data_IF_132606891693
#
_entry.id   IF_132606891693
#
_cell.length_a   1.000
_cell.length_b   1.000
_cell.length_c   1.000
_cell.angle_alpha   90.00
_cell.angle_beta   90.00
_cell.angle_gamma   90.00
#
_symmetry.space_group_name_H-M   'P 1'
#
loop_
_entity.id
_entity.type
_entity.pdbx_description
1 polymer ?
#
# COMPACT_ATOMS: atom_id res chain seq x y z
N UNK A 1 9.08 -78.10 -5.33
CA UNK A 1 7.96 -78.48 -5.63
C UNK A 1 6.97 -77.58 -4.45
N UNK A 2 6.58 -76.65 -4.89
CA UNK A 2 5.24 -75.69 -4.40
C UNK A 2 6.12 -75.59 -3.09
N UNK A 3 4.97 -73.99 -3.06
CA UNK A 3 5.72 -73.15 -2.23
C UNK A 3 4.78 -72.41 -0.93
N UNK A 4 5.02 -72.00 0.17
CA UNK A 4 3.93 -71.42 0.95
C UNK A 4 4.42 -70.25 1.72
N UNK A 5 3.79 -69.05 1.08
CA UNK A 5 2.83 -67.49 1.57
C UNK A 5 3.72 -66.90 2.42
N UNK A 6 3.94 -65.69 2.05
CA UNK A 6 3.72 -64.45 3.15
C UNK A 6 2.71 -64.20 3.91
N UNK A 7 2.71 -64.10 5.09
CA UNK A 7 1.93 -63.59 6.05
C UNK A 7 1.82 -62.08 6.34
N UNK A 8 0.62 -61.69 6.18
CA UNK A 8 -0.15 -60.63 5.99
C UNK A 8 -0.25 -60.08 7.45
N UNK A 9 -0.06 -59.17 8.13
CA UNK A 9 -0.56 -58.62 9.52
C UNK A 9 -1.92 -57.65 9.01
N UNK A 10 -3.06 -57.85 9.36
CA UNK A 10 -3.86 -56.77 8.97
C UNK A 10 -4.02 -56.12 10.35
N UNK A 11 -3.62 -54.58 10.27
CA UNK A 11 -4.07 -53.92 11.61
C UNK A 11 -5.83 -53.36 10.98
N UNK A 12 -6.54 -52.73 12.27
CA UNK A 12 -7.85 -52.42 12.15
C UNK A 12 -7.71 -51.01 11.87
N UNK A 13 -8.57 -50.70 10.87
CA UNK A 13 -8.61 -49.46 11.12
C UNK A 13 -9.74 -48.39 12.30
N UNK A 14 -9.12 -47.40 12.87
CA UNK A 14 -9.98 -46.96 13.71
C UNK A 14 -10.58 -45.91 13.34
N UNK A 15 -12.02 -46.20 13.11
CA UNK A 15 -12.93 -44.83 12.91
C UNK A 15 -13.14 -44.01 13.85
N UNK A 16 -12.08 -43.10 14.20
CA UNK A 16 -12.51 -41.64 14.53
C UNK A 16 -13.94 -40.76 14.65
N UNK A 17 -14.80 -41.07 14.75
CA UNK A 17 -15.78 -39.80 14.90
C UNK A 17 -15.46 -38.85 15.20
N UNK A 18 -14.96 -37.82 14.57
CA UNK A 18 -15.67 -35.97 15.09
C UNK A 18 -16.33 -35.83 14.95
N UNK A 19 -17.03 -35.53 16.20
CA UNK A 19 -17.78 -34.61 16.45
C UNK A 19 -18.07 -33.44 16.75
N UNK A 20 -17.92 -32.56 15.47
CA UNK A 20 -18.39 -31.15 15.47
C UNK A 20 -18.99 -30.36 16.62
N UNK A 21 -18.12 -29.55 17.02
CA UNK A 21 -19.26 -28.25 18.51
C UNK A 21 -20.13 -27.36 17.59
N UNK A 22 -21.41 -27.67 17.54
CA UNK A 22 -22.42 -26.69 17.23
C UNK A 22 -22.70 -25.72 18.31
N UNK A 23 -21.90 -24.65 17.92
CA UNK A 23 -21.62 -23.33 18.47
C UNK A 23 -23.49 -23.29 18.49
N UNK A 24 -23.53 -23.06 19.82
CA UNK A 24 -25.27 -22.16 19.97
C UNK A 24 -24.74 -20.84 19.91
N UNK A 25 -25.82 -19.97 18.86
CA UNK A 25 -25.03 -19.01 19.03
C UNK A 25 -25.88 -17.87 20.20
N UNK A 26 -25.06 -18.62 21.38
CA UNK A 26 -26.02 -17.13 22.83
C UNK A 26 -26.02 -15.68 22.16
N UNK A 27 -27.17 -14.99 21.99
CA UNK A 27 -27.08 -13.63 22.19
C UNK A 27 -26.76 -13.13 22.89
N UNK A 28 -25.63 -12.73 23.91
CA UNK A 28 -25.35 -11.97 25.32
C UNK A 28 -26.14 -10.61 25.21
N UNK A 29 -27.21 -10.85 26.03
CA UNK A 29 -27.54 -9.10 26.37
C UNK A 29 -26.39 -7.73 26.49
N UNK A 30 -26.29 -6.87 25.89
CA UNK A 30 -25.88 -5.93 25.73
C UNK A 30 -25.21 -5.20 27.00
N UNK A 31 -25.21 -5.07 28.00
CA UNK A 31 -25.55 -4.40 29.39
C UNK A 31 -23.89 -5.58 29.91
N UNK A 32 -23.90 -6.69 29.15
CA UNK A 32 -22.89 -7.87 29.73
C UNK A 32 -21.49 -7.21 29.41
N UNK A 33 -21.76 -6.49 28.10
CA UNK A 33 -20.23 -5.78 27.51
C UNK A 33 -19.66 -4.55 28.14
N UNK A 34 -20.26 -4.17 29.02
CA UNK A 34 -20.17 -2.88 29.90
C UNK A 34 -18.31 -3.41 30.82
N UNK A 35 -18.73 -4.46 31.17
CA UNK A 35 -17.76 -5.16 32.31
C UNK A 35 -16.53 -5.26 31.44
N UNK A 36 -16.45 -5.26 30.20
CA UNK A 36 -15.32 -5.39 29.15
C UNK A 36 -14.17 -4.00 29.12
N UNK A 37 -12.88 -4.49 30.05
CA UNK A 37 -12.10 -3.44 29.65
C UNK A 37 -11.83 -2.97 28.63
N UNK A 38 -11.12 -4.02 27.49
CA UNK A 38 -10.79 -3.65 26.45
C UNK A 38 -12.10 -2.68 25.79
N UNK A 39 -11.24 -1.69 25.09
CA UNK A 39 -12.47 -0.82 24.28
C UNK A 39 -12.98 -1.68 22.98
N UNK A 40 -11.95 -1.87 22.25
CA UNK A 40 -12.15 -2.68 21.07
C UNK A 40 -13.12 -4.17 21.37
N UNK A 41 -12.62 -5.09 22.65
CA UNK A 41 -13.46 -5.85 23.14
C UNK A 41 -15.12 -5.76 23.21
N UNK A 42 -14.60 -4.65 23.80
CA UNK A 42 -16.40 -4.07 24.47
C UNK A 42 -17.22 -3.48 22.86
N UNK A 43 -16.51 -2.95 21.98
CA UNK A 43 -17.27 -2.62 21.50
C UNK A 43 -17.93 -3.62 20.06
N UNK A 44 -16.56 -4.96 20.31
CA UNK A 44 -16.80 -6.23 19.54
C UNK A 44 -18.29 -6.73 19.74
N UNK A 45 -18.43 -6.92 21.38
CA UNK A 45 -19.56 -7.56 22.41
C UNK A 45 -20.62 -6.66 21.96
N UNK A 46 -20.86 -5.25 21.89
CA UNK A 46 -21.87 -4.74 21.55
C UNK A 46 -22.63 -4.87 19.92
N UNK A 47 -21.61 -4.58 19.28
CA UNK A 47 -21.91 -5.25 18.11
C UNK A 47 -22.35 -6.90 17.79
N UNK A 48 -21.63 -7.76 18.38
CA UNK A 48 -22.28 -9.24 18.50
C UNK A 48 -23.69 -9.12 19.29
N UNK A 49 -24.06 -8.38 20.54
CA UNK A 49 -25.18 -8.22 20.71
C UNK A 49 -26.54 -7.61 20.72
N UNK A 50 -26.36 -6.62 20.07
CA UNK A 50 -27.23 -6.19 18.65
C UNK A 50 -27.23 -6.63 17.14
N UNK A 51 -26.49 -7.22 17.55
CA UNK A 51 -26.42 -7.82 15.86
C UNK A 51 -26.46 -7.01 14.56
N UNK A 52 -25.15 -6.10 15.19
CA UNK A 52 -24.29 -5.47 14.43
C UNK A 52 -23.27 -6.08 13.71
N UNK A 53 -23.43 -6.60 12.37
CA UNK A 53 -22.49 -7.01 11.23
C UNK A 53 -21.65 -5.88 10.68
N UNK A 54 -20.57 -5.90 10.73
CA UNK A 54 -19.58 -5.15 9.85
C UNK A 54 -20.10 -5.40 8.18
N UNK A 55 -20.51 -4.83 7.24
CA UNK A 55 -20.52 -5.16 5.86
C UNK A 55 -18.75 -5.33 5.71
N UNK A 56 -19.07 -6.83 4.80
CA UNK A 56 -18.01 -6.93 4.11
C UNK A 56 -17.90 -6.18 2.88
N UNK A 57 -16.30 -6.09 2.41
CA UNK A 57 -16.63 -5.18 1.22
C UNK A 57 -17.18 -5.73 0.25
N UNK A 58 -17.15 -7.52 -0.05
CA UNK A 58 -18.56 -7.98 -0.78
C UNK A 58 -19.88 -7.47 -0.84
N UNK A 59 -20.00 -7.45 0.30
CA UNK A 59 -21.84 -6.57 0.48
C UNK A 59 -21.69 -5.67 0.01
N UNK A 60 -20.69 -4.57 0.28
CA UNK A 60 -20.68 -3.36 0.16
C UNK A 60 -20.56 -3.18 -1.24
N UNK A 61 -19.68 -4.12 -2.32
CA UNK A 61 -19.85 -4.08 -3.76
C UNK A 61 -21.11 -4.61 -4.46
N UNK A 62 -21.58 -5.60 -3.77
CA UNK A 62 -22.59 -6.25 -4.61
C UNK A 62 -24.12 -5.17 -4.14
N UNK A 63 -23.93 -4.03 -3.12
CA UNK A 63 -24.95 -3.11 -2.82
C UNK A 63 -24.97 -2.14 -3.63
N UNK A 64 -23.46 -1.69 -4.11
CA UNK A 64 -23.54 -0.89 -5.13
C UNK A 64 -23.63 -1.44 -6.75
N UNK A 65 -23.75 -2.79 -6.72
CA UNK A 65 -23.69 -3.23 -8.65
C UNK A 65 -25.23 -3.17 -8.31
N UNK A 66 -26.15 -3.81 -7.56
CA UNK A 66 -27.63 -3.34 -7.55
C UNK A 66 -28.04 -1.92 -7.55
N UNK A 67 -27.65 -1.12 -6.98
CA UNK A 67 -27.63 0.75 -6.92
C UNK A 67 -27.67 0.87 -8.63
N UNK A 68 -26.53 0.47 -9.02
CA UNK A 68 -26.17 0.85 -10.16
C UNK A 68 -27.27 0.34 -11.50
N UNK A 69 -27.52 -0.96 -11.10
CA UNK A 69 -28.74 -1.41 -12.08
C UNK A 69 -30.06 -0.85 -12.06
N UNK A 70 -30.30 -0.55 -10.87
CA UNK A 70 -31.26 0.08 -10.61
C UNK A 70 -31.61 1.70 -11.24
N UNK A 71 -30.41 2.54 -11.14
CA UNK A 71 -30.06 3.54 -11.78
C UNK A 71 -29.99 3.65 -12.98
N UNK A 72 -29.69 2.59 -13.68
CA UNK A 72 -29.51 2.11 -15.30
C UNK A 72 -31.19 1.64 -15.95
N UNK A 73 -31.56 1.43 -14.97
CA UNK A 73 -32.98 0.98 -15.70
C UNK A 73 -33.90 2.02 -15.10
N UNK A 74 -33.70 2.89 -13.91
CA UNK A 74 -34.44 4.34 -13.95
C UNK A 74 -34.44 5.44 -15.01
N UNK A 75 -33.01 5.71 -15.49
CA UNK A 75 -32.50 6.19 -16.53
C UNK A 75 -32.92 5.71 -18.18
N UNK A 76 -33.08 4.62 -18.29
CA UNK A 76 -33.42 3.89 -19.53
C UNK A 76 -34.84 4.42 -19.57
N UNK A 77 -35.87 3.48 -18.14
CA UNK A 77 -37.39 4.04 -18.87
C UNK A 77 -37.45 5.59 -18.82
N UNK A 78 -36.88 6.13 -17.89
CA UNK A 78 -37.05 8.18 -18.28
C UNK A 78 -36.30 8.42 -19.61
N UNK A 79 -35.26 7.80 -20.50
CA UNK A 79 -34.68 8.11 -21.53
C UNK A 79 -35.67 7.92 -22.50
N UNK A 80 -36.90 6.60 -22.29
CA UNK A 80 -37.55 5.79 -22.83
C UNK A 80 -39.32 7.27 -23.49
N UNK A 81 -39.26 7.54 -22.38
CA UNK A 81 -40.41 8.42 -22.54
C UNK A 81 -40.02 9.67 -23.14
N UNK A 82 -38.94 10.00 -23.29
CA UNK A 82 -38.42 11.09 -23.83
C UNK A 82 -38.54 11.16 -25.59
N UNK A 83 -39.02 12.56 -25.94
CA UNK A 83 -39.51 12.75 -27.87
C UNK A 83 -37.63 12.11 -28.11
N UNK A 84 -37.72 12.33 -29.56
CA UNK A 84 -36.15 11.59 -30.14
C UNK A 84 -35.34 12.72 -30.07
N UNK A 85 -35.68 13.82 -30.11
CA UNK A 85 -35.01 15.21 -30.36
C UNK A 85 -34.09 15.20 -29.04
N UNK A 86 -34.55 15.05 -27.69
CA UNK A 86 -34.73 14.91 -26.50
C UNK A 86 -33.32 13.98 -25.71
N UNK A 87 -33.89 12.91 -26.67
CA UNK A 87 -33.12 11.46 -26.18
C UNK A 87 -31.59 11.86 -26.99
N UNK A 88 -31.61 12.05 -28.34
CA UNK A 88 -30.30 12.37 -29.14
C UNK A 88 -29.64 13.66 -28.04
N UNK A 89 -29.95 14.79 -27.84
CA UNK A 89 -29.47 15.64 -26.55
C UNK A 89 -29.03 14.65 -25.45
N UNK A 90 -29.74 14.07 -24.90
CA UNK A 90 -29.52 13.50 -23.73
C UNK A 90 -28.57 12.75 -23.84
N UNK A 91 -28.13 11.79 -24.73
CA UNK A 91 -27.03 10.83 -25.47
C UNK A 91 -26.06 11.67 -25.28
N UNK A 92 -25.93 12.64 -25.85
CA UNK A 92 -25.10 13.71 -26.11
C UNK A 92 -23.91 13.98 -24.80
N UNK A 93 -24.86 14.53 -24.09
CA UNK A 93 -25.01 15.08 -22.93
C UNK A 93 -24.34 13.88 -21.84
N UNK A 94 -24.98 12.01 -21.48
CA UNK A 94 -24.40 11.47 -21.34
C UNK A 94 -22.93 10.85 -21.62
N UNK A 95 -22.43 11.59 -22.59
CA UNK A 95 -20.89 11.19 -22.77
C UNK A 95 -20.22 11.84 -21.96
N UNK A 96 -20.88 13.26 -21.45
CA UNK A 96 -20.15 14.16 -20.66
C UNK A 96 -20.56 14.06 -19.58
N UNK A 97 -21.84 13.57 -18.94
CA UNK A 97 -21.83 13.97 -17.30
C UNK A 97 -21.44 12.93 -16.73
N UNK A 98 -20.44 14.05 -15.54
CA UNK A 98 -19.86 13.68 -14.58
C UNK A 98 -21.40 13.38 -13.67
N UNK A 99 -21.21 12.07 -12.80
CA UNK A 99 -21.92 11.82 -11.83
C UNK A 99 -22.68 12.55 -10.79
N UNK A 100 -23.05 14.18 -10.92
CA UNK A 100 -23.41 15.16 -10.25
C UNK A 100 -24.81 15.01 -9.48
N UNK A 101 -25.25 14.06 -9.29
CA UNK A 101 -26.48 13.65 -8.37
C UNK A 101 -25.78 13.53 -6.59
N UNK A 102 -27.03 13.46 -5.78
CA UNK A 102 -26.97 13.08 -4.54
C UNK A 102 -26.23 11.53 -5.17
N UNK A 103 -25.00 11.25 -4.71
CA UNK A 103 -24.63 9.73 -4.82
C UNK A 103 -25.30 8.91 -4.17
N UNK A 104 -26.15 7.74 -4.81
CA UNK A 104 -26.69 6.73 -3.70
C UNK A 104 -25.34 6.30 -2.99
N UNK A 105 -26.41 6.47 -1.87
CA UNK A 105 -25.42 6.17 -0.47
C UNK A 105 -24.38 4.34 -0.89
N UNK A 106 -25.42 3.56 -1.74
CA UNK A 106 -24.62 2.25 -2.03
C UNK A 106 -23.19 2.33 -3.02
N UNK A 107 -23.45 3.27 -3.96
CA UNK A 107 -22.43 3.62 -4.94
C UNK A 107 -21.30 4.73 -4.18
N UNK A 108 -21.50 4.97 -3.52
CA UNK A 108 -20.45 6.13 -2.51
C UNK A 108 -19.53 5.52 -1.84
N UNK A 109 -20.31 3.92 -1.13
CA UNK A 109 -19.80 3.38 -0.57
C UNK A 109 -19.24 1.85 -1.11
N UNK A 110 -19.14 1.54 -2.47
CA UNK A 110 -18.17 0.61 -2.86
C UNK A 110 -17.15 0.67 -2.30
N UNK A 111 -16.85 -1.05 -2.38
CA UNK A 111 -15.74 -1.32 -1.52
C UNK A 111 -15.40 -0.99 -0.07
N UNK A 112 -16.61 -0.40 0.62
CA UNK A 112 -16.53 -0.16 2.08
C UNK A 112 -15.50 -1.05 2.81
N UNK A 113 -15.10 -1.18 3.49
CA UNK A 113 -14.13 -2.22 4.44
C UNK A 113 -12.78 -3.37 3.47
N UNK A 114 -12.89 -2.45 2.32
CA UNK A 114 -11.38 -3.30 1.46
C UNK A 114 -10.10 -2.92 2.01
N UNK A 115 -8.67 -3.79 1.88
CA UNK A 115 -7.68 -2.64 2.62
C UNK A 115 -7.46 -1.67 1.69
N UNK A 116 -7.79 -1.11 0.36
CA UNK A 116 -7.79 -0.14 -0.10
C UNK A 116 -8.30 1.52 0.85
N UNK A 117 -10.01 0.57 1.10
CA UNK A 117 -10.88 1.87 1.55
C UNK A 117 -10.42 2.02 3.15
N UNK A 118 -9.07 1.34 3.41
CA UNK A 118 -9.05 1.32 5.31
C UNK A 118 -7.34 1.96 5.23
N UNK A 119 -6.93 2.34 4.32
CA UNK A 119 -5.75 2.65 3.90
C UNK A 119 -6.24 4.48 3.50
N UNK A 120 -6.89 4.33 2.40
CA UNK A 120 -7.29 5.39 1.73
C UNK A 120 -8.87 6.08 2.35
N UNK A 121 -9.29 5.63 2.88
CA UNK A 121 -10.64 6.51 3.74
C UNK A 121 -11.63 6.36 2.24
N UNK A 122 -11.94 5.91 1.11
CA UNK A 122 -12.65 6.24 -0.34
C UNK A 122 -13.78 5.95 0.02
N UNK A 123 -14.22 5.09 0.30
CA UNK A 123 -15.61 5.08 0.91
C UNK A 123 -16.05 6.27 1.75
N UNK A 124 -17.53 7.13 1.10
CA UNK A 124 -18.34 8.16 1.93
C UNK A 124 -18.08 7.77 3.43
N UNK A 125 -18.52 6.61 4.22
CA UNK A 125 -18.89 6.38 5.62
C UNK A 125 -17.42 5.91 6.25
N UNK A 126 -16.72 5.79 5.18
CA UNK A 126 -15.12 5.31 6.27
C UNK A 126 -14.18 6.43 6.17
N UNK A 127 -14.84 7.71 5.95
CA UNK A 127 -13.92 8.87 5.93
C UNK A 127 -13.93 9.69 6.97
N UNK A 128 -12.51 9.79 7.48
CA UNK A 128 -11.98 10.00 9.05
C UNK A 128 -12.32 11.91 9.53
N UNK A 129 -12.09 12.70 8.39
CA UNK A 129 -12.07 14.24 8.48
C UNK A 129 -10.73 14.70 8.05
N UNK A 130 -10.64 15.84 7.99
CA UNK A 130 -9.76 16.61 7.57
C UNK A 130 -8.21 16.79 8.74
N UNK A 131 -7.06 17.23 8.33
CA UNK A 131 -6.02 17.44 9.19
C UNK A 131 -5.84 16.51 10.96
N UNK A 132 -6.08 14.85 10.24
CA UNK A 132 -5.60 14.31 11.18
C UNK A 132 -4.83 13.39 10.53
N UNK A 133 -3.84 12.65 11.62
CA UNK A 133 -2.72 12.13 11.17
C UNK A 133 -3.17 10.96 10.32
N UNK A 134 -2.71 9.95 9.74
CA UNK A 134 -3.00 9.02 9.25
C UNK A 134 -1.26 7.98 8.93
N UNK A 135 -1.34 6.61 9.35
CA UNK A 135 -0.79 5.78 8.74
C UNK A 135 -0.48 6.38 6.84
N UNK A 136 0.86 6.23 6.36
CA UNK A 136 0.98 6.07 4.88
C UNK A 136 1.35 4.70 4.49
N UNK A 137 3.01 5.19 4.13
CA UNK A 137 3.74 3.27 4.10
C UNK A 137 3.39 3.19 5.40
N UNK A 138 4.43 1.54 5.41
CA UNK A 138 5.12 0.97 7.03
C UNK A 138 5.72 2.49 7.69
N UNK A 139 5.66 1.58 8.90
CA UNK A 139 6.30 2.27 9.84
C UNK A 139 7.12 1.66 10.54
N UNK A 140 8.62 1.50 10.22
CA UNK A 140 9.85 0.38 11.12
C UNK A 140 10.67 1.11 11.46
N UNK A 141 11.72 -0.21 12.14
CA UNK A 141 12.93 0.40 12.96
C UNK A 141 13.35 -1.61 12.76
N UNK A 142 14.31 -1.41 11.61
CA UNK A 142 15.76 -1.80 11.75
C UNK A 142 17.08 -1.89 12.72
N UNK A 143 16.59 -2.68 13.63
CA UNK A 143 18.08 -2.23 14.41
C UNK A 143 19.19 -2.72 13.43
N UNK A 144 19.12 -3.86 12.93
CA UNK A 144 20.27 -4.71 11.73
C UNK A 144 19.69 -4.66 11.13
N UNK A 145 20.53 -3.62 9.85
CA UNK A 145 20.11 -3.60 7.99
C UNK A 145 22.06 -3.66 7.35
N UNK A 146 22.08 -4.73 6.93
CA UNK A 146 23.08 -4.97 6.05
C UNK A 146 22.97 -4.88 5.10
N UNK A 147 24.20 -4.60 4.22
CA UNK A 147 24.37 -4.50 2.79
C UNK A 147 25.53 -5.46 2.39
N UNK A 148 25.38 -5.59 0.98
CA UNK A 148 26.53 -6.62 0.64
C UNK A 148 27.46 -6.18 0.02
N UNK A 149 27.23 -5.01 -0.58
CA UNK A 149 28.62 -3.90 -0.84
C UNK A 149 27.50 -2.31 -0.36
N UNK A 150 28.40 -2.22 0.27
CA UNK A 150 28.44 -0.40 0.67
C UNK A 150 28.81 0.41 -0.07
N UNK A 151 27.80 1.59 -0.51
CA UNK A 151 28.17 2.10 -1.39
C UNK A 151 29.31 3.60 -0.76
N UNK A 152 30.63 3.00 -1.02
CA UNK A 152 31.82 3.69 -0.48
C UNK A 152 32.22 5.27 -1.06
N UNK A 153 31.46 4.79 -2.10
CA UNK A 153 32.17 6.20 -3.58
C UNK A 153 30.75 6.79 -4.35
N UNK A 154 30.15 7.31 -3.31
CA UNK A 154 28.53 7.77 -4.45
C UNK A 154 28.75 8.53 -5.71
N UNK A 155 28.14 8.44 -6.32
CA UNK A 155 28.80 8.92 -7.76
C UNK A 155 27.27 9.28 -8.49
N UNK A 156 27.72 10.48 -9.36
CA UNK A 156 26.53 11.18 -10.53
C UNK A 156 26.90 11.41 -11.37
N UNK A 157 26.41 11.49 -12.91
CA UNK A 157 26.76 12.12 -14.07
C UNK A 157 27.17 13.52 -13.79
N UNK A 158 26.70 14.55 -12.71
CA UNK A 158 27.10 15.75 -12.12
C UNK A 158 28.28 15.75 -11.54
N UNK A 159 29.54 15.92 -12.33
CA UNK A 159 30.66 16.41 -11.09
C UNK A 159 30.50 17.01 -9.70
N UNK A 160 29.69 17.67 -9.57
CA UNK A 160 29.74 18.34 -8.69
C UNK A 160 28.68 17.51 -7.69
N UNK A 161 28.24 16.71 -7.81
CA UNK A 161 27.77 15.40 -7.15
C UNK A 161 28.47 14.07 -7.35
N UNK A 162 29.31 14.29 -7.33
CA UNK A 162 30.56 12.73 -6.90
C UNK A 162 31.15 13.25 -6.15
N UNK A 163 31.61 12.13 -5.15
CA UNK A 163 32.46 11.89 -3.96
C UNK A 163 33.83 11.80 -4.68
N UNK A 164 35.02 12.90 -3.93
CA UNK A 164 36.19 12.69 -4.47
C UNK A 164 36.69 11.43 -3.28
N UNK A 165 36.21 11.56 -2.37
CA UNK A 165 37.05 10.23 -0.92
C UNK A 165 36.11 9.49 -0.62
N UNK A 166 36.72 8.05 -0.42
CA UNK A 166 35.61 6.99 -0.20
C UNK A 166 35.21 7.47 1.23
N UNK A 167 33.97 6.92 1.06
CA UNK A 167 32.87 6.94 2.72
C UNK A 167 33.72 5.80 3.85
N UNK A 168 33.87 6.07 4.72
CA UNK A 168 34.06 4.81 5.88
C UNK A 168 32.73 4.33 6.28
N UNK A 169 32.67 3.27 5.86
CA UNK A 169 31.22 2.72 5.89
C UNK A 169 31.26 1.20 6.36
N UNK A 170 30.52 0.82 7.24
CA UNK A 170 30.18 -0.49 7.54
C UNK A 170 29.08 -1.14 6.74
N UNK A 171 29.01 -2.74 6.32
CA UNK A 171 27.90 -3.30 5.76
C UNK A 171 27.22 -3.32 6.65
N UNK A 172 26.92 -3.13 8.00
CA UNK A 172 25.79 -3.48 8.95
C UNK A 172 25.74 -1.37 9.46
N UNK A 173 24.08 -1.40 9.30
CA UNK A 173 23.71 -0.26 9.76
C UNK A 173 22.06 -0.54 10.61
N UNK A 174 21.57 0.53 11.25
CA UNK A 174 20.21 0.54 11.49
C UNK A 174 19.57 1.50 10.50
N UNK A 175 18.30 1.08 9.75
CA UNK A 175 17.57 1.83 9.08
C UNK A 175 16.01 1.88 9.69
N UNK A 176 15.22 3.11 9.77
CA UNK A 176 14.17 3.28 10.26
C UNK A 176 13.40 4.32 9.09
N UNK A 177 12.12 3.88 8.86
CA UNK A 177 10.89 4.64 8.31
C UNK A 177 9.99 5.58 9.12
N UNK A 178 9.83 6.51 8.81
CA UNK A 178 8.05 7.40 9.28
C UNK A 178 7.60 7.73 8.13
N UNK A 179 6.33 7.50 8.27
CA UNK A 179 5.43 7.92 7.41
C UNK A 179 3.86 7.90 7.84
N UNK A 180 3.12 9.03 7.29
CA UNK A 180 2.19 9.48 7.73
C UNK A 180 1.20 10.53 6.55
N UNK A 181 0.54 10.72 6.76
CA UNK A 181 -0.40 11.13 5.73
C UNK A 181 -1.93 11.75 6.25
N UNK A 182 -2.45 13.08 5.86
CA UNK A 182 -3.45 14.09 6.66
C UNK A 182 -4.30 14.32 4.69
N UNK A 183 -5.93 14.39 5.46
CA UNK A 183 -6.35 14.79 4.00
C UNK A 183 -6.27 16.64 4.55
N UNK A 184 -6.18 17.42 3.52
CA UNK A 184 -6.45 18.58 3.61
C UNK A 184 -7.70 19.05 2.81
N UNK A 185 -8.55 18.49 1.77
CA UNK A 185 -9.53 18.29 1.70
C UNK A 185 -10.18 17.46 1.18
N UNK A 186 -11.90 17.54 1.68
CA UNK A 186 -12.42 15.64 1.29
C UNK A 186 -13.74 16.30 0.42
N UNK A 187 -13.99 15.18 -0.46
CA UNK A 187 -15.06 15.34 -1.56
C UNK A 187 -14.85 16.83 -2.54
N UNK A 188 -14.24 16.96 -2.94
CA UNK A 188 -13.58 18.20 -3.95
C UNK A 188 -14.58 17.67 -4.94
N UNK A 189 -14.78 16.81 -5.37
CA UNK A 189 -16.20 16.16 -6.41
C UNK A 189 -17.49 15.83 -5.97
N UNK A 190 -18.03 16.33 -5.96
CA UNK A 190 -19.39 15.92 -4.97
C UNK A 190 -19.29 14.98 -3.79
N UNK A 191 -19.36 14.15 -3.93
CA UNK A 191 -18.88 13.05 -2.60
C UNK A 191 -17.42 12.08 -2.68
N UNK A 192 -16.62 12.36 -3.48
CA UNK A 192 -15.31 11.69 -4.25
C UNK A 192 -14.11 12.86 -4.30
N UNK A 193 -13.29 12.79 -4.60
CA UNK A 193 -11.61 13.29 -4.81
C UNK A 193 -11.42 14.02 -3.23
N UNK A 194 -10.47 13.42 -3.20
CA UNK A 194 -9.79 14.01 -1.91
C UNK A 194 -8.48 14.03 -1.94
N UNK A 195 -8.24 15.41 -1.14
CA UNK A 195 -6.86 16.00 -1.58
C UNK A 195 -5.79 15.29 -0.05
N UNK A 196 -5.10 14.94 0.03
CA UNK A 196 -3.96 14.00 0.96
C UNK A 196 -2.49 15.36 0.99
N UNK A 197 -2.26 15.24 1.64
CA UNK A 197 -0.58 15.85 1.96
C UNK A 197 0.22 14.45 2.82
N UNK A 198 1.18 14.06 2.21
CA UNK A 198 1.52 12.61 2.48
C UNK A 198 2.88 13.23 2.84
N UNK A 199 3.69 12.40 4.17
CA UNK A 199 5.46 12.64 4.40
C UNK A 199 6.20 11.29 4.92
N UNK A 200 7.15 11.08 3.92
CA UNK A 200 7.71 9.82 4.58
C UNK A 200 9.25 10.36 4.46
N UNK A 201 9.85 9.56 5.59
CA UNK A 201 11.34 10.26 5.44
C UNK A 201 11.81 8.30 5.91
N UNK A 202 13.33 8.28 5.23
CA UNK A 202 13.97 6.96 5.62
C UNK A 202 14.99 6.86 5.66
N UNK A 203 15.69 6.68 7.25
CA UNK A 203 17.12 7.30 7.27
C UNK A 203 18.08 5.82 7.89
N UNK A 204 19.25 5.94 7.19
CA UNK A 204 20.50 4.63 7.69
C UNK A 204 21.29 5.11 8.41
N UNK A 205 21.59 4.41 9.90
CA UNK A 205 22.65 5.14 10.58
C UNK A 205 23.40 4.36 10.86
N UNK A 206 24.67 4.89 11.11
CA UNK A 206 25.95 3.38 11.08
C UNK A 206 26.33 3.12 12.37
N UNK A 207 25.25 3.11 13.52
CA UNK A 207 25.05 2.67 14.59
C UNK A 207 26.32 1.98 15.20
N UNK A 208 27.42 1.08 14.47
CA UNK A 208 27.79 0.22 14.81
C UNK A 208 29.63 0.73 14.30
N UNK A 209 29.18 1.73 13.16
CA UNK A 209 30.72 2.72 13.26
C UNK A 209 31.36 3.12 13.69
N UNK A 210 32.02 2.72 15.11
CA UNK A 210 32.39 3.24 15.86
C UNK A 210 33.75 4.26 15.50
N UNK A 211 34.49 4.00 14.78
CA UNK A 211 35.71 5.34 13.92
C UNK A 211 35.10 6.25 13.32
N UNK A 212 34.14 6.26 12.58
CA UNK A 212 33.14 7.16 11.99
C UNK A 212 32.64 7.90 12.81
N UNK A 213 32.60 7.68 14.14
CA UNK A 213 31.55 8.49 15.24
C UNK A 213 29.86 7.84 14.72
N UNK A 214 29.85 6.94 14.27
CA UNK A 214 28.31 6.35 14.12
C UNK A 214 27.28 7.34 13.34
N UNK A 215 27.35 8.11 11.88
CA UNK A 215 27.02 8.84 11.44
C UNK A 215 25.66 8.47 11.07
N UNK A 216 25.12 9.49 10.61
CA UNK A 216 23.33 8.87 9.78
C UNK A 216 24.14 8.72 8.00
N UNK A 217 23.95 7.74 7.63
CA UNK A 217 24.66 7.72 6.35
C UNK A 217 24.02 8.32 5.41
N UNK A 218 22.30 8.22 5.07
CA UNK A 218 21.33 8.65 4.40
C UNK A 218 20.16 9.14 4.68
N UNK A 219 19.74 9.78 4.38
CA UNK A 219 18.42 9.91 4.67
C UNK A 219 17.38 10.59 4.09
N UNK A 220 16.31 10.01 3.25
CA UNK A 220 15.51 10.32 2.38
C UNK A 220 14.56 11.13 2.81
N UNK A 221 14.08 12.39 2.34
CA UNK A 221 12.85 13.03 2.22
C UNK A 221 11.64 13.34 1.43
N UNK A 222 10.84 12.75 1.38
CA UNK A 222 9.73 12.33 0.96
C UNK A 222 8.32 13.09 0.96
N UNK A 223 7.94 14.39 0.65
CA UNK A 223 6.59 15.18 1.26
C UNK A 223 6.21 14.81 -0.56
N UNK A 224 4.45 14.21 -0.71
CA UNK A 224 3.83 14.46 -1.59
C UNK A 224 2.24 14.72 -1.27
N UNK A 225 1.74 15.03 -2.77
CA UNK A 225 0.71 15.90 -2.25
C UNK A 225 -0.75 15.07 -3.44
N UNK A 226 -1.38 14.63 -3.20
CA UNK A 226 -2.24 13.03 -3.87
C UNK A 226 -3.65 13.88 -3.91
N UNK A 227 -4.00 14.42 -5.19
CA UNK A 227 -5.77 13.78 -5.39
C UNK A 227 -5.98 12.74 -5.81
N UNK A 228 -7.06 11.62 -4.41
CA UNK A 228 -7.30 10.71 -5.04
C UNK A 228 -8.86 10.61 -4.69
N UNK A 229 -9.47 9.32 -5.67
CA UNK A 229 -10.51 9.29 -6.15
C UNK A 229 -10.75 7.78 -5.81
N UNK A 230 -12.28 7.42 -5.34
CA UNK A 230 -12.74 6.06 -5.34
C UNK A 230 -13.09 5.56 -6.92
N UNK A 231 -12.60 4.85 -7.26
CA UNK A 231 -12.91 4.06 -8.35
C UNK A 231 -14.41 2.31 -8.11
N UNK A 232 -14.66 2.01 -8.82
CA UNK A 232 -15.97 1.15 -8.76
C UNK A 232 -15.69 -0.02 -10.19
N UNK A 233 -14.57 0.02 -10.93
CA UNK A 233 -14.42 -0.85 -12.03
C UNK A 233 -14.36 -2.28 -11.48
N UNK A 234 -13.99 -3.47 -12.27
CA UNK A 234 -13.87 -4.57 -12.42
C UNK A 234 -12.61 -4.56 -13.29
N UNK A 235 -12.08 -5.89 -13.10
CA UNK A 235 -10.68 -5.88 -14.09
C UNK A 235 -9.95 -7.63 -13.64
N UNK A 236 -10.30 -8.81 -14.34
CA UNK A 236 -9.74 -9.55 -14.08
C UNK A 236 -10.13 -10.72 -12.82
N UNK A 237 -11.17 -10.05 -12.35
CA UNK A 237 -11.65 -10.40 -10.71
C UNK A 237 -11.38 -9.76 -9.75
N UNK A 238 -10.61 -8.89 -9.89
CA UNK A 238 -9.65 -7.27 -9.31
C UNK A 238 -10.57 -6.38 -9.52
N UNK A 239 -10.80 -5.54 -8.33
CA UNK A 239 -11.65 -4.13 -7.89
C UNK A 239 -10.47 -3.22 -7.78
N UNK A 240 -10.90 -1.99 -9.29
CA UNK A 240 -10.47 -0.92 -8.63
C UNK A 240 -10.69 0.24 -8.04
N UNK A 241 -10.45 0.34 -6.82
CA UNK A 241 -10.68 1.13 -5.61
C UNK A 241 -10.00 2.50 -5.95
N UNK A 242 -9.12 3.03 -6.25
CA UNK A 242 -8.53 4.27 -6.00
C UNK A 242 -7.75 4.02 -7.37
N UNK A 243 -7.86 5.70 -7.77
CA UNK A 243 -7.13 6.26 -8.95
C UNK A 243 -6.51 7.44 -8.36
N UNK A 244 -5.48 8.12 -8.59
CA UNK A 244 -4.78 9.25 -7.82
C UNK A 244 -3.82 9.65 -8.67
N UNK A 245 -3.82 11.32 -8.74
CA UNK A 245 -2.73 12.02 -9.33
C UNK A 245 -1.87 13.12 -8.11
N UNK A 246 -0.33 12.57 -8.37
CA UNK A 246 0.10 13.72 -6.87
C UNK A 246 0.86 14.61 -7.80
N UNK A 247 1.78 15.49 -7.32
CA UNK A 247 3.36 15.50 -7.26
C UNK A 247 4.01 14.89 -5.98
N UNK A 248 4.93 14.36 -6.17
CA UNK A 248 6.17 13.99 -5.64
C UNK A 248 7.13 14.57 -5.28
N UNK A 249 7.98 15.28 -4.07
CA UNK A 249 9.47 15.84 -4.21
C UNK A 249 10.30 14.62 -3.41
N UNK A 250 11.38 13.95 -3.69
CA UNK A 250 12.22 13.25 -2.98
C UNK A 250 13.62 13.63 -2.58
N UNK A 251 14.38 14.13 -1.88
CA UNK A 251 15.43 14.75 -1.51
C UNK A 251 15.91 14.15 -0.73
N UNK A 252 17.71 13.94 -0.23
CA UNK A 252 18.04 13.69 0.84
C UNK A 252 18.59 14.65 1.98
N UNK A 253 18.58 15.68 1.20
CA UNK A 253 19.05 16.85 2.09
C UNK A 253 20.57 17.33 2.68
N UNK A 254 20.86 16.64 1.37
CA UNK A 254 23.00 16.55 1.56
C UNK A 254 23.20 18.08 0.82
N UNK A 255 24.04 18.55 1.07
CA UNK A 255 25.16 19.62 0.16
C UNK A 255 25.76 18.70 -0.56
N UNK A 256 26.73 19.63 -1.64
CA UNK A 256 27.40 18.67 -2.42
C UNK A 256 28.65 18.09 -1.93
N UNK A 257 29.11 17.08 -2.05
CA UNK A 257 28.94 16.61 -3.47
C UNK A 257 27.55 15.08 -3.33
N UNK A 258 27.53 15.24 -2.14
CA UNK A 258 26.09 14.11 -1.71
C UNK A 258 25.04 14.26 -1.85
N UNK A 259 24.15 16.10 -2.20
CA UNK A 259 23.18 16.12 -2.60
C UNK A 259 22.48 14.83 -3.56
N UNK A 260 21.41 14.64 -3.69
CA UNK A 260 20.61 14.07 -4.33
C UNK A 260 19.21 14.63 -4.01
N UNK A 261 18.21 14.55 -5.30
CA UNK A 261 17.05 14.85 -5.55
C UNK A 261 16.40 14.75 -6.75
N UNK A 262 15.29 14.73 -6.85
CA UNK A 262 14.31 15.09 -8.01
C UNK A 262 12.60 15.05 -7.67
N UNK A 263 12.34 15.49 -8.88
CA UNK A 263 10.72 16.13 -8.73
C UNK A 263 9.72 14.97 -9.81
N UNK A 264 8.44 14.77 -9.28
CA UNK A 264 7.79 13.57 -9.88
C UNK A 264 6.44 14.27 -10.00
N UNK A 265 5.78 13.95 -11.34
CA UNK A 265 4.07 13.91 -11.37
C UNK A 265 4.13 12.01 -10.96
N UNK A 266 3.20 11.62 -10.25
CA UNK A 266 3.02 10.32 -9.70
C UNK A 266 1.35 10.01 -10.12
N UNK A 267 1.18 8.77 -10.43
CA UNK A 267 -0.06 8.07 -10.90
C UNK A 267 0.08 7.12 -9.65
N UNK A 268 -1.66 6.94 -9.31
CA UNK A 268 -1.60 6.07 -8.46
C UNK A 268 -2.62 5.09 -8.80
N UNK A 269 -2.60 3.62 -9.11
CA UNK A 269 -3.77 2.82 -9.18
C UNK A 269 -3.66 1.61 -8.45
N UNK A 270 -4.50 1.35 -7.19
CA UNK A 270 -4.92 0.87 -6.09
C UNK A 270 -6.11 -0.64 -6.86
N UNK A 271 -6.06 -1.50 -6.99
CA UNK A 271 -6.97 -2.50 -6.79
C UNK A 271 -6.92 -3.62 -6.01
N UNK A 272 -7.78 -3.85 -5.53
CA UNK A 272 -7.74 -5.05 -4.34
C UNK A 272 -8.52 -6.53 -4.91
N UNK A 273 -8.48 -7.81 -3.98
CA UNK A 273 -8.92 -8.44 -4.07
C UNK A 273 -8.78 -9.70 -3.13
N UNK A 274 -9.94 -10.11 -2.21
CA UNK A 274 -9.66 -10.78 -1.22
C UNK A 274 -8.34 -11.09 0.04
N UNK A 275 -8.30 -10.03 0.15
CA UNK A 275 -6.84 -9.94 1.21
C UNK A 275 -5.74 -9.91 0.33
N UNK A 276 -6.08 -9.64 -0.63
CA UNK A 276 -4.86 -8.52 -1.58
C UNK A 276 -5.02 -7.25 -1.82
N UNK A 277 -3.76 -6.86 -2.19
CA UNK A 277 -3.76 -5.37 -2.84
C UNK A 277 -2.65 -4.99 -3.56
N UNK A 278 -3.32 -4.20 -4.67
CA UNK A 278 -2.29 -3.86 -5.70
C UNK A 278 -2.33 -2.45 -5.92
N UNK A 279 -1.21 -1.57 -5.67
CA UNK A 279 -0.73 -0.81 -6.04
C UNK A 279 0.08 -0.68 -7.16
N UNK A 280 0.01 -0.09 -8.36
CA UNK A 280 0.43 0.58 -9.36
C UNK A 280 1.10 1.92 -9.53
N UNK A 281 2.42 2.61 -9.83
CA UNK A 281 2.55 3.62 -9.67
C UNK A 281 3.35 3.97 -10.78
N UNK A 282 2.97 4.35 -11.43
CA UNK A 282 3.86 5.06 -13.11
C UNK A 282 3.66 6.45 -13.06
N UNK A 283 5.17 6.84 -12.78
CA UNK A 283 5.46 8.67 -12.64
C UNK A 283 6.25 9.23 -14.30
N UNK A 284 5.82 10.34 -14.16
CA UNK A 284 6.84 11.42 -15.32
C UNK A 284 7.59 12.02 -14.11
N UNK A 285 8.95 12.04 -14.30
CA UNK A 285 9.76 12.84 -13.76
C UNK A 285 10.23 14.20 -14.38
N UNK A 286 10.15 15.57 -13.18
CA UNK A 286 10.09 16.87 -13.99
C UNK A 286 11.69 16.89 -13.35
N UNK A 287 12.36 17.35 -14.51
CA UNK A 287 13.80 17.76 -14.60
C UNK A 287 14.24 18.72 -14.06
N UNK A 288 15.05 19.29 -13.07
CA UNK A 288 15.56 20.47 -12.60
C UNK A 288 16.91 21.10 -13.27
N UNK A 289 16.88 20.50 -14.73
CA UNK A 289 17.15 21.89 -15.97
C UNK A 289 19.23 21.39 -15.27
N UNK A 290 19.67 22.85 -15.06
CA UNK A 290 21.23 22.57 -15.29
C UNK A 290 22.01 22.37 -13.62
N UNK A 291 20.88 22.20 -12.67
CA UNK A 291 21.20 22.27 -11.54
C UNK A 291 21.13 20.97 -10.71
N UNK A 292 21.04 20.11 -12.02
CA UNK A 292 19.91 18.26 -11.76
C UNK A 292 21.24 17.66 -11.23
N UNK A 293 21.36 17.17 -9.47
CA UNK A 293 21.95 16.08 -9.11
C UNK A 293 21.97 14.86 -9.75
N UNK A 294 21.28 14.40 -9.69
CA UNK A 294 21.33 13.15 -10.77
C UNK A 294 20.51 13.16 -12.08
N UNK A 295 21.36 13.49 -13.37
CA UNK A 295 20.36 13.68 -14.54
C UNK A 295 19.98 12.49 -15.25
N UNK A 296 20.68 10.77 -14.66
CA UNK A 296 20.58 9.74 -15.08
C UNK A 296 19.53 8.85 -14.43
N UNK A 297 19.05 9.79 -13.26
CA UNK A 297 18.02 8.40 -12.12
C UNK A 297 17.11 7.88 -12.57
N UNK A 298 16.39 8.22 -13.35
CA UNK A 298 15.46 7.59 -14.04
C UNK A 298 15.67 6.27 -14.89
N UNK A 299 16.87 6.10 -15.17
CA UNK A 299 17.55 4.92 -15.87
C UNK A 299 17.70 3.77 -14.80
N UNK A 300 17.50 4.38 -13.19
CA UNK A 300 18.04 3.35 -11.99
C UNK A 300 16.60 3.24 -11.06
N UNK A 301 16.08 4.49 -11.02
CA UNK A 301 14.56 4.42 -10.15
C UNK A 301 13.65 4.13 -11.16
N UNK A 302 13.90 4.19 -11.92
CA UNK A 302 12.73 4.07 -13.46
C UNK A 302 11.73 4.79 -13.26
N UNK A 303 10.44 4.41 -14.00
CA UNK A 303 9.24 5.21 -14.52
C UNK A 303 7.96 4.69 -14.02
N UNK A 304 8.51 3.62 -13.21
CA UNK A 304 7.04 2.92 -12.27
C UNK A 304 7.44 1.86 -11.15
N UNK A 305 6.39 1.61 -10.31
CA UNK A 305 6.43 0.65 -9.50
C UNK A 305 5.11 -0.16 -9.16
N UNK A 306 5.40 -1.42 -8.60
CA UNK A 306 4.33 -2.57 -8.38
C UNK A 306 4.46 -2.62 -7.12
N UNK A 307 3.51 -2.45 -6.17
CA UNK A 307 3.64 -3.07 -5.06
C UNK A 307 2.33 -3.81 -4.70
N UNK A 308 2.40 -5.49 -4.48
CA UNK A 308 1.41 -6.09 -4.42
C UNK A 308 1.56 -6.55 -2.43
N UNK A 309 0.42 -6.55 -2.00
CA UNK A 309 0.28 -6.50 -0.47
C UNK A 309 -0.30 -7.87 -0.21
N UNK A 310 -0.18 -9.45 0.83
CA UNK A 310 -1.11 -10.39 0.72
C UNK A 310 -1.52 -9.76 2.83
N UNK A 311 -2.77 -10.01 3.29
CA UNK A 311 -2.90 -10.13 4.40
C UNK A 311 -3.63 -11.50 4.66
N UNK A 312 -3.16 -11.79 5.28
CA UNK A 312 -3.55 -13.40 6.36
C UNK A 312 -4.32 -13.45 7.21
N UNK A 313 -5.36 -14.20 7.63
CA UNK A 313 -6.48 -13.83 8.65
C UNK A 313 -5.62 -14.07 10.05
N UNK A 314 -4.40 -14.81 9.76
CA UNK A 314 -4.19 -15.00 11.55
C UNK A 314 -2.81 -13.48 11.60
N UNK A 315 -3.07 -12.70 10.65
CA UNK A 315 -2.48 -11.25 11.55
C UNK A 315 -1.06 -10.98 10.51
N UNK A 316 -0.51 -11.59 9.31
CA UNK A 316 0.54 -12.07 8.80
C UNK A 316 0.35 -10.67 7.58
N UNK A 317 1.15 -10.47 7.15
CA UNK A 317 1.52 -9.54 5.80
C UNK A 317 2.61 -9.63 5.02
N UNK A 318 2.56 -9.52 3.57
CA UNK A 318 3.48 -10.13 2.85
C UNK A 318 3.18 -9.11 1.77
N UNK A 319 5.00 -8.27 1.89
CA UNK A 319 4.68 -7.30 0.90
C UNK A 319 5.55 -7.55 -0.34
N UNK A 320 5.69 -7.55 -2.07
CA UNK A 320 6.43 -7.21 -2.60
C UNK A 320 6.17 -6.10 -3.55
N UNK A 321 7.29 -5.25 -3.49
CA UNK A 321 7.46 -4.68 -4.18
C UNK A 321 8.58 -4.45 -5.64
N UNK A 322 7.98 -4.39 -7.01
CA UNK A 322 8.98 -4.26 -8.35
C UNK A 322 8.94 -3.18 -8.65
N UNK A 323 10.25 -2.98 -8.97
CA UNK A 323 10.73 -1.09 -9.82
C UNK A 323 11.55 -1.80 -11.22
N UNK A 324 10.83 -0.54 -12.01
CA UNK A 324 12.17 -0.87 -13.53
C UNK A 324 11.85 0.39 -14.00
N UNK A 325 13.24 0.26 -15.05
CA UNK A 325 13.59 1.72 -15.22
C UNK A 325 12.14 1.65 -16.72
N UNK A 326 11.57 0.85 -17.33
CA UNK A 326 11.29 0.54 -18.78
C UNK A 326 11.85 0.74 -20.27
N UNK A 327 12.73 0.31 -19.76
CA UNK A 327 14.03 0.92 -20.62
C UNK A 327 14.69 -0.62 -20.91
N UNK A 328 15.20 -0.83 -22.10
CA UNK A 328 15.73 -1.71 -22.61
C UNK A 328 17.63 -1.63 -22.41
N UNK A 329 18.23 -2.57 -22.90
CA UNK A 329 19.71 -2.66 -22.97
C UNK A 329 20.31 -2.26 -21.65
N UNK A 330 21.19 -1.13 -21.65
CA UNK A 330 22.38 -1.16 -20.57
C UNK A 330 21.66 -0.20 -19.53
N UNK A 331 19.90 0.53 -19.66
CA UNK A 331 19.56 1.25 -18.86
C UNK A 331 18.23 0.37 -18.68
N UNK A 332 17.84 -0.85 -18.57
CA UNK A 332 17.61 -1.60 -17.74
C UNK A 332 17.62 -2.25 -16.59
N UNK A 333 17.57 -1.23 -15.57
CA UNK A 333 17.71 -1.14 -13.98
C UNK A 333 16.28 -1.75 -13.22
N UNK A 334 16.55 -2.19 -12.52
CA UNK A 334 15.03 -2.34 -11.61
C UNK A 334 15.48 -2.47 -9.98
N UNK A 335 14.25 -2.61 -9.46
CA UNK A 335 14.35 -3.23 -8.00
C UNK A 335 13.56 -4.50 -7.37
N UNK A 336 13.63 -5.03 -6.56
CA UNK A 336 12.73 -5.95 -5.98
C UNK A 336 12.89 -6.09 -4.46
N UNK A 337 11.71 -5.78 -3.98
CA UNK A 337 11.57 -5.51 -2.18
C UNK A 337 10.83 -6.80 -1.78
N UNK A 338 11.25 -7.69 -1.10
CA UNK A 338 10.48 -8.41 -0.18
C UNK A 338 9.72 -8.06 1.28
N UNK A 339 8.87 -7.64 1.64
CA UNK A 339 8.63 -7.59 3.22
C UNK A 339 7.63 -8.45 3.70
N UNK A 340 8.41 -9.19 5.02
CA UNK A 340 7.22 -10.03 5.36
C UNK A 340 7.20 -9.33 7.09
N UNK A 341 5.82 -9.24 7.43
CA UNK A 341 5.30 -8.87 8.64
C UNK A 341 4.79 -10.05 9.25
N UNK A 342 4.99 -10.35 10.75
CA UNK A 342 4.84 -11.21 11.30
C UNK A 342 4.14 -11.03 12.75
N UNK A 343 2.98 -11.36 13.54
CA UNK A 343 2.86 -10.83 14.75
C UNK A 343 3.45 -11.17 15.74
N UNK A 344 4.11 -10.09 16.76
CA UNK A 344 5.24 -10.64 17.70
C UNK A 344 3.98 -9.95 19.36
N UNK A 345 3.51 -9.00 18.84
CA UNK A 345 2.64 -8.53 20.18
C UNK A 345 1.50 -8.09 19.35
N UNK A 346 0.46 -7.68 19.93
CA UNK A 346 -0.72 -6.54 19.43
C UNK A 346 -0.72 -5.34 19.02
N UNK A 347 0.35 -4.95 19.35
CA UNK A 347 0.64 -3.25 18.45
C UNK A 347 1.88 -3.14 18.13
N UNK A 348 2.62 -4.41 17.78
CA UNK A 348 4.13 -4.43 16.86
C UNK A 348 4.03 -5.71 16.09
N UNK A 349 5.10 -6.03 15.26
CA UNK A 349 4.98 -7.17 14.01
C UNK A 349 6.61 -6.79 14.15
N UNK A 350 6.75 -8.10 14.03
CA UNK A 350 8.28 -8.53 13.65
C UNK A 350 8.43 -8.42 12.40
N UNK A 351 9.27 -7.62 11.51
CA UNK A 351 9.71 -7.39 10.34
C UNK A 351 10.80 -7.87 9.80
N UNK A 352 10.65 -8.67 8.50
CA UNK A 352 12.05 -9.54 7.68
C UNK A 352 12.16 -8.43 6.65
N UNK A 353 12.99 -7.18 6.25
CA UNK A 353 12.55 -7.08 4.71
C UNK A 353 13.89 -7.39 3.81
N UNK A 354 14.07 -8.23 2.28
CA UNK A 354 14.88 -8.03 1.74
C UNK A 354 14.98 -7.09 0.49
N UNK A 355 15.99 -6.54 0.27
CA UNK A 355 15.96 -5.74 -1.09
C UNK A 355 16.79 -5.88 -1.89
N UNK A 356 16.44 -6.38 -3.37
CA UNK A 356 18.11 -6.80 -4.25
C UNK A 356 18.14 -5.72 -5.82
N UNK A 357 18.85 -5.02 -6.14
CA UNK A 357 18.74 -3.87 -7.11
C UNK A 357 19.33 -2.53 -6.86
N UNK A 358 18.82 -1.18 -7.36
CA UNK A 358 19.14 -0.30 -7.31
C UNK A 358 18.63 0.58 -6.47
N UNK A 359 18.80 2.00 -5.74
CA UNK A 359 18.24 2.42 -6.04
C UNK A 359 17.23 2.34 -4.12
N UNK A 360 18.02 1.60 -3.40
CA UNK A 360 17.41 1.25 -1.78
C UNK A 360 16.79 2.53 -1.68
N UNK A 361 18.09 3.78 -1.42
CA UNK A 361 17.99 4.83 -1.24
C UNK A 361 18.50 5.82 -1.98
N UNK A 362 18.26 7.12 -1.89
CA UNK A 362 18.67 8.41 -3.20
C UNK A 362 20.20 7.99 -3.30
N UNK A 363 21.00 8.36 -2.26
CA UNK A 363 22.16 8.01 -2.57
C UNK A 363 22.89 7.15 -3.68
N UNK A 364 22.18 5.57 -2.85
CA UNK A 364 22.61 4.28 -3.93
C UNK A 364 21.56 4.38 -5.03
N UNK A 365 20.90 5.39 -5.81
CA UNK A 365 20.14 5.46 -6.80
C UNK A 365 20.82 4.41 -8.09
N UNK A 366 21.82 4.71 -8.16
CA UNK A 366 22.54 4.13 -9.68
C UNK A 366 23.86 2.91 -8.87
N UNK A 367 23.57 2.36 -7.54
CA UNK A 367 24.10 1.64 -6.85
C UNK A 367 23.74 0.20 -6.28
N UNK A 368 24.13 -0.97 -7.08
CA UNK A 368 23.08 -2.52 -6.96
C UNK A 368 23.72 -2.90 -5.91
N UNK A 369 23.12 -3.35 -5.19
CA UNK A 369 23.72 -4.20 -3.90
C UNK A 369 22.32 -5.01 -3.29
N UNK A 370 22.51 -6.23 -2.65
CA UNK A 370 21.35 -6.51 -1.72
C UNK A 370 21.37 -5.79 -0.15
N UNK A 371 20.15 -5.83 0.15
CA UNK A 371 19.93 -5.46 1.66
C UNK A 371 19.04 -6.47 2.18
N UNK A 372 19.58 -6.42 3.74
CA UNK A 372 18.89 -7.44 4.32
C UNK A 372 18.50 -6.94 6.04
N UNK A 373 17.39 -6.58 6.19
CA UNK A 373 16.57 -5.97 7.47
C UNK A 373 16.25 -7.03 8.29
N UNK A 374 16.15 -6.64 9.65
CA UNK A 374 15.09 -7.02 10.39
C UNK A 374 15.06 -6.54 11.59
N UNK A 375 13.80 -6.34 12.13
CA UNK A 375 13.45 -5.35 13.44
C UNK A 375 11.99 -5.44 13.67
N UNK A 376 11.32 -4.36 13.83
CA UNK A 376 10.17 -4.35 14.25
C UNK A 376 9.08 -3.28 13.61
N UNK A 377 7.77 -3.53 12.85
CA UNK A 377 7.26 -2.08 12.68
C UNK A 377 5.83 -1.91 13.30
N UNK A 378 5.45 -0.80 13.88
CA UNK A 378 4.58 -0.10 14.28
C UNK A 378 3.01 -0.47 13.53
N UNK A 379 3.38 -0.12 12.62
CA UNK A 379 2.34 -0.14 11.12
C UNK A 379 2.93 -0.59 9.78
N UNK A 380 2.09 -1.32 8.84
CA UNK A 380 2.15 -2.10 7.58
C UNK A 380 1.39 -1.50 6.21
N UNK A 381 1.09 -2.12 5.33
CA UNK A 381 0.11 -1.47 4.44
C UNK A 381 -0.98 -1.54 4.52
N UNK A 382 -1.65 -2.63 5.59
CA UNK A 382 -2.62 -2.79 5.87
C UNK A 382 -3.22 -2.93 7.00
#
# INVERSE_FOLDING_TARGET
>A
MSPCRPCVLLLPPLLALAAAPVHAQATRPADACVAIESDAARLACYDQALGRQTRSAQQADAAAALARERKASSERATTATLPRHERARRALSDLFAQDAGPADPALANAGKGSLLDSRWELARDSKLGIFNFRAYKPVYLFPAFWSSQPNTRPFSPNPDNTSAEDLDLDALESKFQISFKTKAVENLFGDNGDVWMAYTQSSRWQVFNGDASRPFRETDYEPEVLLAFRTGYGLLGWKGRLAAVGINHQSNGRPDPLSRSWNRVMFNLGLDREGWALTLRPWIRIPDGGDDDNPDIADYMGRGDATLVRTLPDGQQLSLMLRHSLRGGERSHGAVQLDWAFPLHESFRGHLQVFDGYGESLIDYNHRATWIGLGVSLLEWY
#
